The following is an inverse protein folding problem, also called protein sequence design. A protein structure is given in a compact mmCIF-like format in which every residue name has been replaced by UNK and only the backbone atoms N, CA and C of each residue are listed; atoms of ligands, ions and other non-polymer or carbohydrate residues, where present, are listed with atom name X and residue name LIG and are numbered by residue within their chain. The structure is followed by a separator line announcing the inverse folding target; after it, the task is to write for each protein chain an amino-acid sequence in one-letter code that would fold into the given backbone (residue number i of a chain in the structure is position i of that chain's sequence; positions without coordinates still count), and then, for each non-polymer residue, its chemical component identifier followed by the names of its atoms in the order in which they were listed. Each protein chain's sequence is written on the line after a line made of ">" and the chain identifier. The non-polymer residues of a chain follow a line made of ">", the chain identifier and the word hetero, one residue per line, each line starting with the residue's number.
data_IF_806775934159
#
_entry.id   IF_806775934159
#
_cell.length_a   1.000
_cell.length_b   1.000
_cell.length_c   1.000
_cell.angle_alpha   90.00
_cell.angle_beta   90.00
_cell.angle_gamma   90.00
#
_symmetry.space_group_name_H-M   'P 1'
#
loop_
_entity.id
_entity.type
_entity.pdbx_description
1 polymer ?
#
# COMPACT_ATOMS: atom_id res chain seq x y z
N UNK A 1 29.55 2.11 15.56
CA UNK A 1 28.49 1.13 15.59
C UNK A 1 29.16 -0.84 14.94
N UNK A 2 29.91 -1.06 15.28
CA UNK A 2 30.67 -2.52 14.96
C UNK A 2 30.24 -3.86 14.88
N UNK A 3 28.70 -3.86 15.13
CA UNK A 3 27.88 -4.70 14.84
C UNK A 3 27.36 -5.00 13.87
N UNK A 4 26.85 -6.15 12.90
CA UNK A 4 26.06 -6.22 11.80
C UNK A 4 24.31 -5.96 12.43
N UNK A 5 23.58 -4.94 12.06
CA UNK A 5 22.06 -4.90 11.98
C UNK A 5 21.26 -6.76 11.97
N UNK A 6 20.53 -6.64 13.00
CA UNK A 6 19.78 -7.95 13.13
C UNK A 6 18.64 -7.26 12.91
N UNK A 7 17.24 -8.52 12.96
CA UNK A 7 15.98 -8.18 13.02
C UNK A 7 15.00 -7.48 14.06
N UNK A 8 15.85 -7.62 15.55
CA UNK A 8 15.59 -7.00 16.24
C UNK A 8 15.62 -5.21 16.61
N UNK A 9 16.53 -4.83 15.80
CA UNK A 9 17.08 -3.23 15.39
C UNK A 9 15.86 -3.17 14.74
N UNK A 10 14.65 -3.39 13.72
CA UNK A 10 13.75 -3.18 12.87
C UNK A 10 13.27 -2.17 13.25
N UNK A 11 12.22 -2.42 14.85
CA UNK A 11 11.53 -1.01 15.45
C UNK A 11 12.50 0.10 16.02
N UNK A 12 13.88 0.23 15.97
CA UNK A 12 14.56 1.34 16.09
C UNK A 12 15.26 1.85 14.99
N UNK A 13 14.93 0.87 13.89
CA UNK A 13 15.37 1.99 12.57
C UNK A 13 14.32 2.52 11.71
N UNK A 14 13.74 3.47 12.35
CA UNK A 14 12.52 4.50 12.09
C UNK A 14 12.78 4.41 10.94
N UNK A 15 13.86 5.69 10.60
CA UNK A 15 13.46 6.37 9.17
C UNK A 15 14.27 5.33 8.27
N UNK A 16 14.73 4.05 8.19
CA UNK A 16 14.78 3.12 7.22
C UNK A 16 13.43 2.07 7.17
N UNK A 17 12.79 2.11 7.99
CA UNK A 17 11.12 1.69 7.67
C UNK A 17 10.31 2.34 6.93
N UNK A 18 10.45 3.69 7.27
CA UNK A 18 9.92 5.12 5.97
C UNK A 18 10.10 4.99 4.94
N UNK A 19 11.86 4.69 4.86
CA UNK A 19 12.16 4.61 3.28
C UNK A 19 11.73 3.41 2.69
N UNK A 20 11.69 2.16 3.65
CA UNK A 20 11.06 0.59 3.26
C UNK A 20 10.06 1.22 2.23
N UNK A 21 9.13 1.68 2.92
CA UNK A 21 7.43 2.45 2.98
C UNK A 21 7.14 2.56 1.88
N UNK A 22 7.34 3.80 2.25
CA UNK A 22 7.82 4.75 0.78
C UNK A 22 8.38 4.66 -0.33
N UNK A 23 9.21 3.61 -0.58
CA UNK A 23 9.40 2.71 -1.83
C UNK A 23 8.45 1.97 -2.41
N UNK A 24 8.35 1.03 -1.42
CA UNK A 24 6.92 0.37 -1.68
C UNK A 24 5.74 1.01 -2.34
N UNK A 25 5.26 2.02 -1.61
CA UNK A 25 3.97 3.16 -1.82
C UNK A 25 4.65 3.89 -3.76
N UNK A 26 5.46 4.63 -4.06
CA UNK A 26 5.84 4.89 -5.43
C UNK A 26 6.59 3.63 -6.15
N UNK A 27 7.11 2.85 -5.93
CA UNK A 27 7.46 1.61 -6.69
C UNK A 27 6.12 0.66 -6.65
N UNK A 28 5.15 0.79 -6.53
CA UNK A 28 3.83 0.27 -6.73
C UNK A 28 4.16 -1.24 -7.39
N UNK A 29 4.36 -2.38 -6.86
CA UNK A 29 4.88 -3.56 -7.65
C UNK A 29 3.30 -4.42 -8.55
N UNK A 30 2.41 -3.72 -7.78
CA UNK A 30 0.68 -4.83 -8.40
C UNK A 30 0.40 -3.12 -8.30
N UNK A 31 -0.24 -2.26 -9.26
CA UNK A 31 -0.81 -1.19 -8.92
C UNK A 31 -2.43 -1.48 -9.12
N UNK A 32 -2.35 -3.16 -9.34
CA UNK A 32 -4.30 -3.30 -9.71
C UNK A 32 -4.36 -4.47 -8.52
N UNK A 33 -2.91 -4.66 -7.68
CA UNK A 33 -3.42 -6.02 -6.89
C UNK A 33 -3.34 -7.16 -7.58
N UNK A 34 -3.93 -7.96 -6.57
CA UNK A 34 -4.28 -9.55 -7.35
C UNK A 34 -6.12 -9.19 -7.57
N UNK A 35 -6.37 -9.71 -8.50
CA UNK A 35 -7.76 -10.43 -8.33
C UNK A 35 -8.74 -10.64 -7.20
N UNK A 36 -9.53 -10.23 -6.76
CA UNK A 36 -10.43 -11.24 -6.12
C UNK A 36 -11.61 -11.52 -6.32
N UNK A 37 -12.09 -12.64 -6.03
CA UNK A 37 -13.83 -13.13 -6.14
C UNK A 37 -14.16 -13.56 -4.68
N UNK A 38 -15.42 -12.83 -5.50
CA UNK A 38 -16.67 -12.32 -4.33
C UNK A 38 -17.37 -13.78 -3.97
N UNK A 39 -16.96 -14.10 -3.05
CA UNK A 39 -17.48 -15.58 -2.05
C UNK A 39 -18.70 -15.69 -1.98
N UNK A 40 -18.99 -14.52 -1.54
CA UNK A 40 -20.65 -14.59 -1.17
C UNK A 40 -21.45 -13.37 -1.29
N UNK A 41 -22.48 -12.80 -1.44
CA UNK A 41 -22.99 -11.10 -1.94
C UNK A 41 -22.53 -10.53 -0.67
N UNK A 42 -21.82 -9.29 -1.58
CA UNK A 42 -20.86 -8.24 -0.36
C UNK A 42 -22.26 -7.08 -0.88
N UNK A 43 -22.22 -5.97 0.09
CA UNK A 43 -22.44 -4.48 -0.09
C UNK A 43 -21.38 -4.05 0.05
N UNK A 44 -20.93 -3.33 -0.99
CA UNK A 44 -19.35 -1.81 -0.87
C UNK A 44 -20.19 -0.84 -1.06
N UNK A 45 -20.27 0.68 -0.52
CA UNK A 45 -20.56 1.85 -0.71
C UNK A 45 -21.85 1.87 -1.43
N UNK A 46 -22.78 1.20 -1.06
CA UNK A 46 -24.25 0.91 -1.25
C UNK A 46 -24.53 -0.03 -2.93
N UNK A 47 -23.09 -0.36 -3.39
CA UNK A 47 -23.79 -1.23 -3.92
C UNK A 47 -22.96 -2.90 -4.15
N UNK A 48 -24.41 -3.70 -4.23
CA UNK A 48 -24.52 -5.23 -3.77
C UNK A 48 -23.38 -6.03 -5.17
N UNK A 49 -22.49 -6.77 -4.64
CA UNK A 49 -21.72 -7.41 -5.53
C UNK A 49 -22.16 -8.91 -5.37
N UNK A 50 -22.84 -9.49 -6.31
CA UNK A 50 -23.07 -11.17 -6.32
C UNK A 50 -21.64 -11.68 -6.23
N UNK A 51 -21.83 -13.03 -5.90
CA UNK A 51 -21.13 -13.79 -5.74
C UNK A 51 -20.64 -14.35 -7.45
N UNK A 52 -19.03 -14.45 -7.17
CA UNK A 52 -18.56 -14.89 -8.28
C UNK A 52 -18.22 -13.61 -9.10
N UNK A 53 -18.67 -12.24 -8.66
CA UNK A 53 -17.92 -10.91 -9.35
C UNK A 53 -16.10 -11.19 -9.01
N UNK A 54 -15.81 -10.24 -9.52
CA UNK A 54 -13.99 -10.03 -9.75
C UNK A 54 -14.08 -8.54 -9.68
N UNK A 55 -13.30 -8.54 -8.29
CA UNK A 55 -12.80 -7.11 -7.52
C UNK A 55 -11.86 -6.62 -8.29
N UNK A 56 -11.15 -5.80 -8.31
CA UNK A 56 -9.62 -5.11 -8.85
C UNK A 56 -9.60 -4.24 -7.40
N UNK A 57 -8.54 -4.16 -6.86
CA UNK A 57 -8.36 -3.16 -5.87
C UNK A 57 -7.38 -1.92 -6.66
N UNK A 58 -7.67 -0.61 -6.98
CA UNK A 58 -6.67 -0.20 -7.93
C UNK A 58 -5.56 0.17 -6.62
N UNK A 59 -4.71 0.00 -6.53
CA UNK A 59 -3.87 0.36 -5.31
C UNK A 59 -2.70 2.15 -5.54
N UNK A 60 -2.76 1.70 -6.75
CA UNK A 60 -1.88 3.36 -7.17
C UNK A 60 -2.84 4.30 -7.46
N UNK A 61 -4.31 4.43 -7.35
CA UNK A 61 -5.40 5.20 -7.16
C UNK A 61 -5.55 5.81 -6.00
N UNK A 62 -5.07 5.66 -4.55
CA UNK A 62 -4.64 5.50 -3.26
C UNK A 62 -3.50 5.87 -2.90
N UNK A 63 -2.01 4.93 -3.90
CA UNK A 63 -0.82 5.83 -3.54
C UNK A 63 -0.32 6.81 -3.94
N UNK A 64 -1.05 7.61 -5.28
CA UNK A 64 -1.26 8.52 -5.80
C UNK A 64 -2.06 9.75 -5.92
N UNK A 65 -2.62 10.00 -4.81
CA UNK A 65 -4.29 10.44 -4.35
C UNK A 65 -3.01 12.04 -3.71
N UNK A 66 -3.22 13.21 -4.93
CA UNK A 66 -2.76 14.33 -4.05
C UNK A 66 -3.70 14.75 -2.75
N UNK A 67 -5.29 14.66 -2.85
CA UNK A 67 -5.68 14.57 -1.44
C UNK A 67 -5.18 13.67 -0.22
N UNK A 68 -5.03 12.89 -0.16
CA UNK A 68 -4.43 12.23 0.70
C UNK A 68 -2.28 12.08 1.00
N UNK A 69 -1.65 12.71 0.06
CA UNK A 69 -0.61 12.89 -0.20
C UNK A 69 0.10 14.01 -0.49
N UNK A 70 -0.38 14.94 -0.88
CA UNK A 70 -0.01 16.30 -1.55
C UNK A 70 0.91 16.24 -2.27
N UNK A 71 2.14 15.30 -2.26
CA UNK A 71 3.21 15.36 -3.62
C UNK A 71 3.58 14.35 -3.43
N UNK A 72 2.64 13.20 -3.99
CA UNK A 72 2.63 11.75 -4.13
C UNK A 72 3.74 11.48 -5.42
N UNK A 73 3.91 12.19 -5.87
CA UNK A 73 5.35 11.92 -7.25
C UNK A 73 6.72 12.48 -6.13
N UNK A 74 6.84 12.89 -5.21
CA UNK A 74 8.18 12.97 -4.51
C UNK A 74 8.12 12.01 -3.22
N UNK A 75 9.73 11.51 -3.61
CA UNK A 75 9.82 10.52 -2.39
C UNK A 75 10.53 11.06 -1.40
N UNK A 76 9.15 10.54 0.04
CA UNK A 76 9.80 11.61 1.02
C UNK A 76 9.40 10.70 2.27
N UNK A 77 10.42 9.94 2.49
CA UNK A 77 10.24 9.04 3.74
C UNK A 77 9.72 9.75 5.56
N UNK A 78 10.06 10.99 5.04
CA UNK A 78 9.23 11.97 6.56
C UNK A 78 7.78 11.86 6.50
N UNK A 79 6.92 11.27 5.89
CA UNK A 79 5.48 11.66 5.55
C UNK A 79 4.70 10.70 6.42
#
# INVERSE_FOLDING_TARGET
>A
TERVPTMSDKPKLTYLNAVIMETQRIASLLPLAIPREVSAPIEVDGFTFPKGSVIWSVLDSVHYDKKIWGDPENFRPER
#
